data_IF_393061714130
#
_entry.id   IF_393061714130
#
_cell.length_a   1.000
_cell.length_b   1.000
_cell.length_c   1.000
_cell.angle_alpha   90.00
_cell.angle_beta   90.00
_cell.angle_gamma   90.00
#
_symmetry.space_group_name_H-M   'P 1'
#
loop_
_entity.id
_entity.type
_entity.pdbx_description
1 polymer ?
#
# COMPACT_ATOMS: atom_id res chain seq x y z
N UNK A 1 -40.84 -57.17 -18.98
CA UNK A 1 -39.99 -56.28 -17.95
C UNK A 1 -39.82 -54.55 -19.14
N UNK A 2 -40.66 -53.70 -18.44
CA UNK A 2 -41.01 -52.18 -18.98
C UNK A 2 -40.52 -51.56 -17.71
N UNK A 3 -39.49 -50.54 -18.15
CA UNK A 3 -38.71 -49.68 -17.71
C UNK A 3 -39.45 -48.33 -17.84
N UNK A 4 -40.14 -48.13 -16.69
CA UNK A 4 -40.61 -46.50 -16.46
C UNK A 4 -39.50 -45.61 -16.43
N UNK A 5 -39.16 -44.55 -17.82
CA UNK A 5 -39.13 -43.66 -17.84
C UNK A 5 -39.72 -42.40 -17.31
N UNK A 6 -39.49 -42.15 -16.07
CA UNK A 6 -39.79 -41.28 -15.20
C UNK A 6 -39.26 -39.76 -15.54
N UNK A 7 -39.42 -38.92 -16.77
CA UNK A 7 -39.32 -37.67 -17.10
C UNK A 7 -39.71 -36.78 -16.32
N UNK A 8 -38.94 -36.40 -15.35
CA UNK A 8 -39.45 -35.43 -14.46
C UNK A 8 -39.27 -33.96 -14.86
N UNK A 9 -40.44 -33.66 -15.74
CA UNK A 9 -40.80 -32.07 -16.10
C UNK A 9 -41.13 -31.07 -15.10
N UNK A 10 -39.78 -30.88 -14.53
CA UNK A 10 -40.16 -29.23 -13.52
C UNK A 10 -40.91 -28.63 -14.46
N UNK A 11 -42.06 -28.47 -13.83
CA UNK A 11 -42.86 -26.74 -14.59
C UNK A 11 -42.60 -25.92 -14.21
N UNK A 12 -41.55 -25.14 -14.90
CA UNK A 12 -40.89 -23.66 -14.29
C UNK A 12 -42.27 -22.77 -14.46
N UNK A 13 -43.29 -23.00 -14.57
CA UNK A 13 -44.87 -22.42 -14.35
C UNK A 13 -44.94 -21.58 -13.00
N UNK A 14 -44.99 -22.97 -12.21
CA UNK A 14 -44.95 -21.93 -10.57
C UNK A 14 -44.19 -21.74 -9.99
N UNK A 15 -43.05 -20.83 -10.15
CA UNK A 15 -42.18 -20.22 -9.69
C UNK A 15 -42.01 -18.49 -10.10
N UNK A 16 -42.38 -18.24 -11.02
CA UNK A 16 -42.86 -16.47 -10.74
C UNK A 16 -44.15 -16.40 -11.56
N UNK A 17 -44.81 -15.25 -11.44
CA UNK A 17 -46.05 -15.42 -11.45
C UNK A 17 -46.30 -14.14 -12.96
N UNK A 18 -47.02 -15.18 -13.45
CA UNK A 18 -46.93 -14.75 -15.03
C UNK A 18 -47.35 -13.37 -15.18
N UNK A 19 -46.88 -12.43 -15.34
CA UNK A 19 -46.61 -11.32 -15.25
C UNK A 19 -47.85 -9.95 -16.58
N UNK A 20 -47.77 -11.72 -17.59
CA UNK A 20 -48.96 -11.06 -18.53
C UNK A 20 -50.09 -10.96 -18.26
N UNK A 21 -50.46 -11.81 -17.19
CA UNK A 21 -51.79 -11.71 -16.75
C UNK A 21 -52.33 -10.82 -15.47
N UNK A 22 -50.82 -9.94 -15.11
CA UNK A 22 -51.04 -9.51 -14.02
C UNK A 22 -51.47 -8.00 -14.66
N UNK A 23 -51.46 -7.53 -15.75
CA UNK A 23 -51.69 -6.32 -16.43
C UNK A 23 -50.83 -5.15 -15.91
N UNK A 24 -51.27 -4.50 -16.96
CA UNK A 24 -49.77 -2.96 -16.85
C UNK A 24 -50.34 -2.33 -15.73
N UNK A 25 -50.91 -2.46 -14.63
CA UNK A 25 -51.18 -1.97 -13.09
C UNK A 25 -50.15 -1.68 -12.65
N UNK A 26 -49.55 -0.39 -11.74
CA UNK A 26 -48.56 -0.50 -10.68
C UNK A 26 -49.06 -1.14 -9.44
N UNK A 27 -48.82 -2.08 -9.05
CA UNK A 27 -49.12 -2.74 -7.66
C UNK A 27 -48.55 -2.28 -6.69
N UNK A 28 -47.33 -1.37 -6.93
CA UNK A 28 -46.54 -0.96 -5.53
C UNK A 28 -47.31 0.75 -5.55
N UNK A 29 -46.61 0.43 -4.46
CA UNK A 29 -47.08 1.81 -3.51
C UNK A 29 -46.56 2.19 -2.36
N UNK A 30 -45.66 3.21 -2.28
CA UNK A 30 -45.11 3.58 -1.28
C UNK A 30 -45.57 4.27 -0.45
N UNK A 31 -45.39 4.00 0.94
CA UNK A 31 -45.54 4.45 2.12
C UNK A 31 -46.15 6.64 1.93
N UNK A 32 -46.70 7.00 2.14
CA UNK A 32 -46.27 8.43 2.42
C UNK A 32 -45.24 8.74 3.23
N UNK A 33 -44.53 9.59 2.46
CA UNK A 33 -43.25 10.33 3.57
C UNK A 33 -42.34 9.50 3.39
N UNK A 34 -42.21 8.15 3.06
CA UNK A 34 -41.08 7.31 2.72
C UNK A 34 -39.98 7.88 2.31
N UNK A 35 -39.77 8.24 1.26
CA UNK A 35 -38.49 9.66 0.38
C UNK A 35 -38.15 10.59 1.24
N UNK A 36 -39.28 11.16 2.15
CA UNK A 36 -38.68 12.20 2.99
C UNK A 36 -37.76 11.93 4.56
N UNK A 37 -38.72 10.71 4.86
CA UNK A 37 -37.76 10.33 6.16
C UNK A 37 -36.14 9.48 5.69
N UNK A 38 -36.25 8.69 4.62
CA UNK A 38 -35.46 8.13 4.18
C UNK A 38 -33.69 8.53 4.33
N UNK A 39 -33.26 9.91 3.65
CA UNK A 39 -32.26 10.87 3.96
C UNK A 39 -31.66 10.97 5.24
N UNK A 40 -32.69 11.20 6.24
CA UNK A 40 -32.55 11.36 7.96
C UNK A 40 -31.92 9.55 8.28
N UNK A 41 -32.83 8.71 8.49
CA UNK A 41 -32.68 7.30 8.73
C UNK A 41 -31.19 6.72 8.10
N UNK A 42 -30.64 7.60 6.77
CA UNK A 42 -29.07 6.74 6.43
C UNK A 42 -28.31 7.99 7.17
N UNK A 43 -28.20 9.20 7.02
CA UNK A 43 -27.84 10.34 7.76
C UNK A 43 -27.29 9.51 9.13
N UNK A 44 -28.16 9.28 9.95
CA UNK A 44 -28.31 8.89 11.11
C UNK A 44 -27.69 7.12 11.58
N UNK A 45 -27.35 6.48 10.28
CA UNK A 45 -27.02 5.35 10.09
C UNK A 45 -25.13 5.35 9.86
N UNK A 46 -25.03 6.79 9.43
CA UNK A 46 -23.95 7.19 8.97
C UNK A 46 -23.02 7.78 9.93
N UNK A 47 -23.56 8.62 10.62
CA UNK A 47 -23.06 9.10 12.23
C UNK A 47 -23.45 7.85 13.43
N UNK A 48 -23.84 7.30 13.38
CA UNK A 48 -23.82 6.87 14.90
C UNK A 48 -22.75 5.50 14.85
N UNK A 49 -22.01 5.60 13.95
CA UNK A 49 -20.64 4.64 13.96
C UNK A 49 -19.58 6.02 14.21
N UNK A 50 -19.70 7.14 14.12
CA UNK A 50 -18.69 8.24 14.13
C UNK A 50 -18.78 8.81 16.01
N UNK A 51 -18.19 7.70 17.10
CA UNK A 51 -18.31 8.32 18.35
C UNK A 51 -17.29 8.70 18.01
N UNK A 52 -16.50 10.03 18.90
CA UNK A 52 -15.25 10.79 18.50
C UNK A 52 -15.09 10.16 20.17
N UNK A 53 -13.86 9.32 19.92
CA UNK A 53 -12.46 8.86 20.76
C UNK A 53 -11.94 9.93 21.35
N UNK A 54 -11.92 10.50 22.34
CA UNK A 54 -11.90 11.40 22.90
C UNK A 54 -10.94 10.88 23.72
N UNK A 55 -9.72 11.00 23.65
CA UNK A 55 -8.41 10.75 23.85
C UNK A 55 -7.71 11.59 24.98
N UNK A 56 -7.60 11.39 25.83
CA UNK A 56 -7.57 12.50 27.40
C UNK A 56 -5.86 12.39 27.40
N UNK A 57 -4.85 12.24 26.22
CA UNK A 57 -3.77 12.65 26.89
C UNK A 57 -3.32 12.98 28.02
N UNK A 58 -2.55 12.51 29.21
CA UNK A 58 -2.22 13.59 29.94
C UNK A 58 -0.28 12.90 30.06
N UNK A 59 -0.37 14.39 29.15
CA UNK A 59 1.50 14.46 28.92
C UNK A 59 2.12 14.26 29.85
N UNK A 60 1.95 14.69 31.18
CA UNK A 60 2.90 14.47 32.56
C UNK A 60 3.60 13.50 32.54
N UNK A 61 3.28 11.84 32.51
CA UNK A 61 4.13 11.16 32.67
C UNK A 61 4.90 10.60 31.26
N UNK A 62 4.20 11.25 30.29
CA UNK A 62 5.59 11.07 28.72
C UNK A 62 6.60 11.94 28.97
N UNK A 63 6.16 12.59 29.70
CA UNK A 63 7.53 13.75 29.81
C UNK A 63 8.50 12.89 30.31
N UNK A 64 8.33 12.95 31.69
CA UNK A 64 9.20 12.02 32.28
C UNK A 64 9.74 10.75 32.07
N UNK A 65 9.47 9.83 31.24
CA UNK A 65 9.74 8.77 30.23
C UNK A 65 10.46 8.97 29.23
N UNK A 66 10.72 10.29 28.66
CA UNK A 66 11.34 10.20 27.78
C UNK A 66 12.65 10.71 28.37
N UNK A 67 12.57 11.85 29.12
CA UNK A 67 13.81 12.29 29.74
C UNK A 67 14.34 11.21 30.39
N UNK A 68 14.19 10.19 31.02
CA UNK A 68 14.76 8.98 31.32
C UNK A 68 15.37 8.09 30.14
N UNK A 69 14.87 7.92 29.46
CA UNK A 69 15.10 7.14 27.68
C UNK A 69 16.48 8.13 27.20
N UNK A 70 15.89 9.57 27.15
CA UNK A 70 17.35 10.23 26.97
C UNK A 70 18.49 10.34 27.27
N UNK A 71 18.73 9.98 29.03
CA UNK A 71 19.87 10.59 29.85
C UNK A 71 20.13 8.80 29.99
N UNK A 72 19.90 8.04 29.62
CA UNK A 72 20.25 6.80 29.42
C UNK A 72 21.27 6.62 28.08
N UNK A 73 20.42 6.83 26.90
CA UNK A 73 20.75 6.93 25.85
C UNK A 73 22.31 7.67 26.03
N UNK A 74 22.59 9.01 26.52
CA UNK A 74 23.65 9.89 26.67
C UNK A 74 24.76 9.27 27.54
N UNK A 75 24.26 8.74 28.35
CA UNK A 75 25.47 7.92 29.10
C UNK A 75 25.99 6.30 28.52
N UNK A 76 25.17 5.63 27.98
CA UNK A 76 25.67 4.89 27.40
C UNK A 76 26.65 5.09 25.68
N UNK A 77 25.95 6.40 25.43
CA UNK A 77 26.49 6.96 23.76
C UNK A 77 28.18 7.43 24.39
N UNK A 78 28.19 8.11 25.56
CA UNK A 78 29.97 8.80 25.96
C UNK A 78 30.28 7.56 26.27
N UNK A 79 30.09 6.72 27.06
CA UNK A 79 30.62 5.59 27.22
C UNK A 79 31.14 4.81 26.16
N UNK A 80 30.57 4.41 25.17
CA UNK A 80 30.39 3.74 24.09
C UNK A 80 31.71 4.44 23.33
N UNK A 81 31.61 5.70 22.97
CA UNK A 81 32.66 6.82 22.30
C UNK A 81 34.27 6.49 22.63
N UNK A 82 34.04 6.81 24.19
CA UNK A 82 35.37 6.91 24.39
C UNK A 82 35.99 5.33 24.86
N UNK A 83 35.38 4.46 24.61
CA UNK A 83 36.24 3.10 24.36
C UNK A 83 36.76 3.03 22.78
N UNK A 84 36.07 3.62 21.99
CA UNK A 84 36.22 3.74 20.70
C UNK A 84 37.62 4.49 20.09
N UNK A 85 38.25 5.49 20.94
CA UNK A 85 38.86 6.41 20.54
C UNK A 85 40.68 5.87 20.91
N UNK A 86 40.64 4.57 21.97
CA UNK A 86 41.71 3.80 22.15
C UNK A 86 42.26 2.78 21.08
N UNK A 87 41.37 2.90 20.12
CA UNK A 87 41.64 1.50 19.37
C UNK A 87 43.19 1.80 18.35
N UNK A 88 44.10 1.99 18.60
CA UNK A 88 45.26 2.00 17.18
C UNK A 88 44.21 1.44 15.88
N UNK A 89 44.53 2.00 14.98
CA UNK A 89 44.14 1.12 13.80
C UNK A 89 45.35 0.37 13.07
N UNK A 90 45.29 -0.74 13.72
CA UNK A 90 46.13 -1.44 12.52
C UNK A 90 45.61 -1.76 11.20
N UNK A 91 45.44 -1.36 10.80
CA UNK A 91 45.38 -1.21 9.31
C UNK A 91 45.40 -2.89 8.10
N UNK A 92 44.73 -3.72 8.10
CA UNK A 92 44.91 -4.96 7.74
C UNK A 92 45.07 -4.11 5.82
N UNK A 93 46.77 -5.06 6.06
CA UNK A 93 46.90 -4.37 4.47
C UNK A 93 46.38 -5.16 3.57
N UNK A 94 45.06 -5.03 2.69
CA UNK A 94 44.14 -6.13 1.91
C UNK A 94 45.24 -6.10 0.72
N UNK A 95 45.31 -7.33 0.68
CA UNK A 95 45.82 -7.81 -0.75
C UNK A 95 45.19 -8.11 -1.66
N UNK A 96 45.21 -7.57 -3.01
CA UNK A 96 43.96 -7.46 -4.28
C UNK A 96 44.16 -9.02 -4.74
N UNK A 97 45.05 -10.26 -4.04
CA UNK A 97 44.80 -11.89 -4.23
C UNK A 97 43.67 -11.80 -3.89
N UNK A 98 42.96 -11.53 -2.63
CA UNK A 98 41.91 -12.37 -1.99
C UNK A 98 40.10 -11.41 -2.17
N UNK A 99 39.91 -11.11 -3.27
CA UNK A 99 39.23 -10.60 -3.59
C UNK A 99 38.31 -11.73 -4.60
N UNK A 100 37.82 -12.31 -4.40
CA UNK A 100 37.18 -13.52 -5.15
C UNK A 100 35.69 -13.18 -5.70
N UNK A 101 35.90 -12.36 -6.47
CA UNK A 101 35.04 -12.04 -7.76
C UNK A 101 33.78 -12.62 -8.01
N UNK A 102 32.32 -13.30 -7.43
CA UNK A 102 32.20 -14.11 -8.02
C UNK A 102 31.50 -13.69 -9.18
N UNK A 103 31.34 -13.63 -10.69
CA UNK A 103 30.45 -13.88 -11.68
C UNK A 103 29.13 -13.39 -10.84
N UNK A 104 28.72 -12.25 -11.02
CA UNK A 104 27.34 -12.26 -11.14
C UNK A 104 26.94 -12.38 -12.49
N UNK A 105 26.15 -13.20 -12.66
CA UNK A 105 25.29 -13.34 -13.94
C UNK A 105 24.12 -12.31 -14.37
N UNK A 106 24.61 -11.59 -15.36
CA UNK A 106 23.62 -10.42 -16.29
C UNK A 106 22.21 -11.01 -15.93
N UNK A 107 21.66 -12.14 -15.93
CA UNK A 107 20.21 -12.51 -15.93
C UNK A 107 19.72 -11.90 -14.32
N UNK A 108 20.53 -11.36 -13.39
CA UNK A 108 19.70 -11.19 -11.90
C UNK A 108 19.32 -9.73 -11.70
N UNK A 109 19.73 -8.48 -13.19
CA UNK A 109 19.51 -7.27 -12.93
C UNK A 109 18.17 -6.82 -13.51
N UNK A 110 16.92 -7.94 -13.56
CA UNK A 110 16.13 -7.26 -14.94
C UNK A 110 14.73 -7.44 -13.46
N UNK A 111 14.52 -7.60 -12.83
CA UNK A 111 13.27 -8.40 -12.31
C UNK A 111 12.39 -7.02 -11.80
N UNK A 112 12.72 -5.99 -11.22
CA UNK A 112 12.12 -5.08 -10.30
C UNK A 112 11.79 -3.40 -11.22
N UNK A 113 11.56 -3.62 -12.65
CA UNK A 113 10.99 -2.38 -13.03
C UNK A 113 9.71 -3.17 -13.83
N UNK A 114 8.22 -3.05 -13.43
CA UNK A 114 7.06 -3.22 -13.96
C UNK A 114 6.63 -2.44 -15.19
N UNK A 115 6.27 -2.55 -16.35
CA UNK A 115 5.06 -1.35 -16.95
C UNK A 115 4.19 -0.59 -16.57
N UNK A 116 3.69 -1.29 -15.34
CA UNK A 116 2.25 -0.53 -14.62
C UNK A 116 3.45 0.51 -13.92
N UNK A 117 4.30 0.35 -13.02
CA UNK A 117 4.85 1.38 -12.79
C UNK A 117 5.27 2.55 -13.19
N UNK A 118 5.96 2.21 -14.42
CA UNK A 118 6.07 3.20 -14.98
C UNK A 118 5.13 4.38 -15.65
N UNK A 119 3.72 3.68 -15.50
CA UNK A 119 2.76 4.78 -16.01
C UNK A 119 1.70 5.52 -14.87
N UNK A 120 2.81 5.48 -13.62
CA UNK A 120 2.10 6.16 -12.76
C UNK A 120 3.19 7.64 -12.66
N UNK A 121 2.26 8.30 -12.82
CA UNK A 121 3.11 9.80 -12.99
C UNK A 121 4.22 10.38 -11.82
N UNK A 122 4.02 9.76 -10.43
CA UNK A 122 4.73 10.25 -9.70
C UNK A 122 5.77 9.27 -9.33
N UNK A 123 5.97 8.07 -9.89
CA UNK A 123 6.93 7.18 -10.60
C UNK A 123 8.26 8.30 -11.52
N UNK A 124 7.52 8.58 -12.76
CA UNK A 124 8.03 9.20 -13.94
C UNK A 124 8.88 10.49 -12.98
N UNK A 125 8.25 11.15 -12.30
CA UNK A 125 8.75 12.31 -11.93
C UNK A 125 9.62 12.34 -10.70
N UNK A 126 10.05 10.99 -10.19
CA UNK A 126 11.32 10.73 -9.44
C UNK A 126 12.03 9.94 -9.91
N UNK A 127 11.61 8.91 -10.88
CA UNK A 127 13.28 8.62 -11.73
C UNK A 127 13.80 9.45 -12.38
N UNK A 128 12.80 10.66 -13.11
CA UNK A 128 13.74 11.77 -13.94
C UNK A 128 14.53 12.69 -13.01
N UNK A 129 14.17 12.75 -11.96
CA UNK A 129 14.92 13.65 -10.42
C UNK A 129 16.52 12.89 -10.72
N UNK A 130 16.46 11.51 -10.24
CA UNK A 130 17.63 10.69 -10.01
C UNK A 130 18.40 10.66 -10.92
N UNK A 131 17.71 10.45 -12.78
CA UNK A 131 18.61 10.66 -13.36
C UNK A 131 18.81 11.92 -13.88
N UNK A 132 18.40 13.27 -13.68
CA UNK A 132 18.91 14.70 -13.38
C UNK A 132 20.44 14.66 -12.69
N UNK A 133 20.07 14.17 -11.68
CA UNK A 133 21.25 14.34 -10.27
C UNK A 133 22.49 13.49 -10.98
N UNK A 134 22.36 12.44 -11.45
CA UNK A 134 23.23 11.60 -11.69
C UNK A 134 23.90 12.17 -13.02
N UNK A 135 23.45 13.02 -14.13
CA UNK A 135 23.77 13.07 -15.24
C UNK A 135 24.42 14.48 -15.14
N UNK A 136 24.35 15.35 -13.73
CA UNK A 136 24.81 16.31 -13.55
C UNK A 136 26.18 15.72 -12.72
N UNK A 137 26.29 15.15 -11.50
CA UNK A 137 27.68 14.49 -10.86
C UNK A 137 28.64 13.88 -11.88
N UNK A 138 27.96 13.24 -13.14
CA UNK A 138 29.30 12.58 -13.96
C UNK A 138 29.19 13.40 -15.22
N UNK A 139 29.37 15.06 -15.15
CA UNK A 139 28.88 15.80 -16.15
C UNK A 139 28.51 15.23 -17.60
N UNK A 140 27.73 14.61 -17.78
CA UNK A 140 27.62 13.84 -18.78
C UNK A 140 26.37 14.31 -19.66
N UNK A 141 26.36 15.04 -21.08
CA UNK A 141 26.10 16.15 -22.22
C UNK A 141 24.71 15.11 -22.01
N UNK A 142 23.89 15.21 -22.04
CA UNK A 142 22.11 14.92 -23.15
C UNK A 142 22.19 14.79 -24.24
N UNK A 143 22.89 16.02 -25.13
CA UNK A 143 23.01 15.69 -26.06
C UNK A 143 23.69 14.18 -26.96
N UNK A 144 24.72 13.52 -26.48
CA UNK A 144 25.62 12.54 -26.18
C UNK A 144 23.98 11.17 -26.32
N UNK A 145 23.14 11.19 -25.62
CA UNK A 145 21.94 9.93 -25.38
C UNK A 145 21.60 10.09 -26.86
N UNK A 146 20.79 11.21 -26.92
CA UNK A 146 19.95 11.22 -27.70
C UNK A 146 20.74 10.98 -29.53
N UNK A 147 22.05 11.18 -29.62
CA UNK A 147 22.33 10.60 -30.42
C UNK A 147 22.51 9.26 -31.12
N UNK A 148 22.88 8.09 -29.73
CA UNK A 148 23.05 7.09 -29.83
C UNK A 148 21.27 6.52 -29.92
N UNK A 149 20.57 6.82 -29.66
CA UNK A 149 19.17 6.44 -29.99
C UNK A 149 18.64 6.58 -31.59
#
# INVERSE_FOLDING_TARGET
METNNSNTNLNQDERFPNLEKAGRKNLFTVPEGYFNQLPGTIAEKINAGKQPVTYNRNYKPVVLGLSLILAIALMFGVNYFRTIENKEVSQPVISYQDIHLTELEDEDIYDEITVEDLADTTVQDAVKSEMYDYLIENNTDISLIINEL
#
